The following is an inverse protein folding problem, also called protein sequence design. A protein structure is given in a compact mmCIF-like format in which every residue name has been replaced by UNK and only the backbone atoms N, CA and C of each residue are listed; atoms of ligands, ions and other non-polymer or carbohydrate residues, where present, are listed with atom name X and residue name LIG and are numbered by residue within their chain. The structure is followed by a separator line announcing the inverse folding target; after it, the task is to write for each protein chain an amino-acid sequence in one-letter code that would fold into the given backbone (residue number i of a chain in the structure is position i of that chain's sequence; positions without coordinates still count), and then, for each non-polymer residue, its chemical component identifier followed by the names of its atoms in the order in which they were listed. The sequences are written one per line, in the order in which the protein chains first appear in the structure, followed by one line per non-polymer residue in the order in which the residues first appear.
data_IF_118367896043
#
_entry.id   IF_118367896043
#
_cell.length_a   1.000
_cell.length_b   1.000
_cell.length_c   1.000
_cell.angle_alpha   90.00
_cell.angle_beta   90.00
_cell.angle_gamma   90.00
#
_symmetry.space_group_name_H-M   'P 1'
#
loop_
_entity.id
_entity.type
_entity.pdbx_description
1 polymer ?
#
# COMPACT_ATOMS: atom_id res chain seq x y z
N UNK A 1 5.61 -3.11 8.90
CA UNK A 1 5.77 -4.05 8.11
C UNK A 1 7.51 -4.71 8.33
N UNK A 2 8.50 -3.52 7.22
CA UNK A 2 9.70 -4.09 7.18
C UNK A 2 10.28 -3.67 8.08
N UNK A 3 10.08 -2.28 8.88
CA UNK A 3 11.14 -2.10 10.11
C UNK A 3 10.41 -2.30 11.06
N UNK A 4 10.96 -2.48 12.35
CA UNK A 4 10.47 -2.58 13.47
C UNK A 4 11.22 -1.98 14.56
N UNK A 5 10.76 -1.11 15.50
CA UNK A 5 9.62 -0.81 15.91
C UNK A 5 8.90 -0.01 14.53
N UNK A 6 7.23 0.49 14.22
CA UNK A 6 6.58 1.07 13.39
C UNK A 6 7.25 2.72 13.90
N UNK A 7 7.53 3.16 12.72
CA UNK A 7 8.16 4.25 12.97
C UNK A 7 6.88 5.43 13.00
N UNK A 8 5.86 5.21 12.56
CA UNK A 8 4.61 5.67 12.35
C UNK A 8 3.27 4.75 12.70
N UNK A 9 2.43 5.50 13.05
CA UNK A 9 1.04 4.92 12.61
C UNK A 9 0.96 4.87 11.43
N UNK A 10 -0.19 3.75 10.95
CA UNK A 10 -1.01 3.74 9.50
C UNK A 10 -2.16 3.69 9.55
N UNK A 11 -3.08 4.35 9.12
CA UNK A 11 -4.07 4.57 8.89
C UNK A 11 -5.31 3.85 7.79
N UNK A 12 -4.07 3.58 6.42
CA UNK A 12 -4.76 2.86 5.02
C UNK A 12 -4.10 1.91 4.74
N UNK A 13 -4.57 0.97 3.92
CA UNK A 13 -4.30 -0.77 3.37
C UNK A 13 -4.27 0.19 2.11
N UNK A 14 -2.81 0.08 1.52
CA UNK A 14 -2.68 0.24 0.18
C UNK A 14 -1.97 -0.97 -0.19
N UNK A 15 -2.87 -1.20 -1.82
CA UNK A 15 -2.79 -2.48 -2.60
C UNK A 15 -2.30 -2.32 -3.97
N UNK A 16 -1.88 -3.02 -4.76
CA UNK A 16 -2.11 -2.82 -6.22
C UNK A 16 -2.46 -4.06 -6.45
N UNK A 17 -3.71 -3.90 -8.02
CA UNK A 17 -3.84 -5.12 -8.69
C UNK A 17 -3.15 -6.30 -9.08
N UNK A 18 -2.71 -6.94 -9.26
CA UNK A 18 -1.82 -7.42 -9.80
C UNK A 18 -1.51 -7.96 -11.45
N UNK A 19 -2.54 -7.79 -11.77
CA UNK A 19 -3.28 -8.30 -13.25
C UNK A 19 -4.41 -7.06 -13.80
N UNK A 20 -4.41 -6.69 -15.47
CA UNK A 20 -5.03 -5.55 -15.48
C UNK A 20 -6.96 -6.81 -15.85
N UNK A 21 -7.61 -6.95 -15.10
CA UNK A 21 -9.27 -7.24 -14.76
C UNK A 21 -10.28 -6.30 -13.94
N UNK A 22 -11.29 -6.97 -14.35
CA UNK A 22 -12.15 -5.68 -13.57
C UNK A 22 -11.65 -6.22 -12.21
N UNK A 23 -11.98 -5.02 -10.94
CA UNK A 23 -11.91 -4.77 -9.85
C UNK A 23 -13.12 -5.61 -9.18
N UNK A 24 -14.04 -5.91 -9.38
CA UNK A 24 -15.89 -5.72 -8.99
C UNK A 24 -15.36 -7.20 -8.38
N UNK A 25 -14.96 -8.24 -8.82
CA UNK A 25 -14.68 -9.15 -7.78
C UNK A 25 -13.40 -9.20 -6.60
N UNK A 26 -12.51 -8.37 -6.93
CA UNK A 26 -11.57 -7.68 -5.61
C UNK A 26 -12.58 -7.22 -4.72
N UNK A 27 -12.96 -6.32 -4.95
CA UNK A 27 -14.01 -5.33 -4.30
C UNK A 27 -14.61 -6.02 -3.16
N UNK A 28 -15.47 -7.20 -3.90
CA UNK A 28 -16.60 -8.05 -3.53
C UNK A 28 -15.77 -8.65 -2.56
N UNK A 29 -14.91 -9.64 -2.80
CA UNK A 29 -14.30 -10.36 -1.77
C UNK A 29 -13.77 -9.77 -0.29
N UNK A 30 -13.53 -8.51 -0.60
CA UNK A 30 -12.78 -7.83 0.18
C UNK A 30 -14.12 -7.37 1.17
N UNK A 31 -15.49 -6.82 0.27
CA UNK A 31 -16.27 -6.48 1.04
C UNK A 31 -17.00 -7.76 2.24
N UNK A 32 -16.75 -8.79 1.49
CA UNK A 32 -17.52 -10.30 1.91
C UNK A 32 -16.91 -10.21 3.66
N UNK A 33 -15.22 -9.35 3.80
CA UNK A 33 -15.04 -9.91 4.72
C UNK A 33 -15.39 -9.00 6.00
N UNK A 34 -15.00 -7.98 5.00
CA UNK A 34 -15.03 -6.49 5.91
C UNK A 34 -16.72 -5.86 6.74
N UNK A 35 -17.73 -6.15 5.74
CA UNK A 35 -18.72 -5.21 6.19
C UNK A 35 -19.71 -6.34 6.99
N UNK A 36 -19.36 -7.40 7.17
CA UNK A 36 -19.83 -7.85 8.56
C UNK A 36 -19.56 -7.20 9.87
N UNK A 37 -18.24 -6.45 9.96
CA UNK A 37 -17.99 -6.33 11.24
C UNK A 37 -17.68 -4.69 10.95
N UNK A 38 -17.59 -3.59 9.92
CA UNK A 38 -17.40 -2.50 9.74
C UNK A 38 -18.69 -1.57 9.00
N UNK A 39 -19.52 -2.72 9.17
CA UNK A 39 -20.96 -1.94 7.72
C UNK A 39 -20.45 -1.61 6.26
N UNK A 40 -21.30 -1.00 5.85
CA UNK A 40 -21.31 -0.51 4.24
C UNK A 40 -20.08 0.51 4.12
N UNK A 41 -18.58 0.23 3.43
CA UNK A 41 -18.08 1.31 2.82
C UNK A 41 -18.71 2.41 2.38
N UNK A 42 -18.50 3.71 2.07
CA UNK A 42 -18.13 4.44 1.45
C UNK A 42 -17.30 4.40 0.46
N UNK A 43 -17.77 4.09 -0.81
CA UNK A 43 -17.09 3.82 -2.40
C UNK A 43 -16.67 5.19 -3.00
N UNK A 44 -15.23 5.11 -3.49
CA UNK A 44 -14.97 5.82 -4.77
C UNK A 44 -13.89 5.16 -6.00
N UNK A 45 -14.25 5.41 -7.12
CA UNK A 45 -14.09 4.83 -7.96
C UNK A 45 -13.05 6.23 -8.69
N UNK A 46 -11.55 5.87 -8.82
CA UNK A 46 -10.78 7.15 -10.08
C UNK A 46 -10.26 6.39 -11.26
N UNK A 47 -10.00 7.07 -12.09
CA UNK A 47 -9.29 6.25 -12.92
C UNK A 47 -8.43 5.73 -13.15
N UNK A 48 -7.71 5.98 -11.97
CA UNK A 48 -5.96 5.00 -11.01
C UNK A 48 -6.16 4.56 -10.13
N UNK A 49 -7.51 4.31 -9.71
CA UNK A 49 -7.47 2.93 -7.97
C UNK A 49 -8.91 3.21 -7.61
N UNK A 50 -9.38 2.04 -7.05
CA UNK A 50 -10.44 2.15 -5.97
C UNK A 50 -10.60 2.16 -4.82
N UNK A 51 -11.20 3.15 -3.89
CA UNK A 51 -11.08 2.96 -2.72
C UNK A 51 -12.55 2.70 -2.18
N UNK A 52 -12.52 1.89 -0.69
CA UNK A 52 -13.40 1.81 0.52
C UNK A 52 -12.78 2.05 1.61
N UNK A 53 -14.33 3.40 2.27
CA UNK A 53 -13.73 4.00 3.25
C UNK A 53 -14.93 3.62 4.17
N UNK A 54 -14.26 2.52 5.20
CA UNK A 54 -15.27 2.27 6.45
C UNK A 54 -15.35 3.16 7.43
N UNK A 55 -16.41 3.49 8.17
CA UNK A 55 -16.34 4.84 9.24
C UNK A 55 -17.08 3.53 10.59
N UNK A 56 -16.49 3.91 11.47
CA UNK A 56 -17.06 2.75 12.48
C UNK A 56 -16.90 3.69 14.35
N UNK A 57 -17.15 3.12 14.99
CA UNK A 57 -17.15 3.07 16.38
C UNK A 57 -16.38 2.52 17.18
N UNK A 58 -14.92 2.99 18.04
CA UNK A 58 -13.89 1.90 18.42
C UNK A 58 -14.84 1.53 19.57
N UNK A 59 -14.13 0.56 20.76
CA UNK A 59 -14.98 0.56 22.02
C UNK A 59 -15.09 1.52 22.68
N UNK A 60 -14.18 2.29 22.71
CA UNK A 60 -14.31 3.58 23.69
C UNK A 60 -15.21 4.35 22.93
N UNK A 61 -15.98 4.07 22.21
CA UNK A 61 -17.01 5.45 21.14
C UNK A 61 -16.21 6.14 20.61
N UNK A 62 -15.12 6.18 20.20
CA UNK A 62 -14.29 7.03 19.77
C UNK A 62 -14.75 6.97 17.84
N UNK A 63 -15.02 7.99 17.22
CA UNK A 63 -15.31 7.79 15.81
C UNK A 63 -13.64 7.35 15.07
N UNK A 64 -13.59 6.58 14.13
CA UNK A 64 -12.83 5.49 13.40
C UNK A 64 -13.03 5.70 11.90
N UNK A 65 -11.90 5.40 11.22
CA UNK A 65 -11.73 5.49 9.46
C UNK A 65 -10.65 4.33 9.00
N UNK A 66 -11.32 3.55 8.66
CA UNK A 66 -10.31 2.66 7.61
C UNK A 66 -10.20 2.93 6.47
N UNK A 67 -9.03 3.03 5.73
CA UNK A 67 -9.72 3.43 4.16
C UNK A 67 -8.90 2.11 3.80
N UNK A 68 -8.88 1.77 2.65
CA UNK A 68 -8.41 0.57 1.72
C UNK A 68 -8.69 1.52 0.71
N UNK A 69 -7.13 1.29 -0.19
CA UNK A 69 -6.96 2.12 -1.68
C UNK A 69 -6.62 0.57 -2.39
N UNK A 70 -7.07 0.80 -4.12
CA UNK A 70 -6.64 -0.21 -4.52
C UNK A 70 -5.95 0.60 -6.25
N UNK A 71 -4.44 0.19 -6.21
CA UNK A 71 -4.01 0.84 -7.28
C UNK A 71 -4.59 -0.11 -8.68
N UNK A 72 -5.23 0.48 -9.60
CA UNK A 72 -5.68 -0.28 -10.69
C UNK A 72 -4.88 -0.15 -12.17
N UNK A 73 -4.28 0.75 -12.03
CA UNK A 73 -3.37 1.01 -13.41
C UNK A 73 -1.84 0.59 -13.71
N UNK A 74 -1.07 0.41 -12.16
CA UNK A 74 0.26 0.26 -12.29
C UNK A 74 0.00 -1.50 -11.81
N UNK A 75 -0.11 -2.21 -12.72
CA UNK A 75 0.11 -3.56 -12.85
C UNK A 75 1.62 -4.46 -12.98
N UNK A 76 2.08 -3.27 -13.19
CA UNK A 76 3.25 -3.41 -13.30
C UNK A 76 4.38 -3.91 -11.93
N UNK A 77 5.18 -4.69 -11.62
CA UNK A 77 6.68 -5.32 -11.02
C UNK A 77 7.71 -4.92 -11.25
N UNK A 78 9.00 -4.81 -10.56
CA UNK A 78 10.50 -4.81 -11.26
C UNK A 78 10.93 -5.73 -11.22
N UNK A 79 10.63 -5.90 -9.52
CA UNK A 79 11.04 -6.87 -8.93
C UNK A 79 10.12 -8.13 -8.40
N UNK A 80 10.33 -9.44 -8.21
CA UNK A 80 9.60 -10.79 -7.97
C UNK A 80 9.28 -9.56 -6.39
N UNK A 81 7.56 -10.15 -6.03
CA UNK A 81 7.23 -9.86 -4.85
C UNK A 81 7.29 -10.83 -3.41
N UNK A 82 8.00 -10.96 -2.67
CA UNK A 82 8.70 -11.72 -1.38
C UNK A 82 7.46 -11.89 -0.31
N UNK A 83 6.97 -13.23 -0.25
CA UNK A 83 6.56 -13.59 1.20
C UNK A 83 7.02 -13.30 2.51
N UNK A 84 5.88 -12.71 3.20
CA UNK A 84 6.49 -12.10 4.37
C UNK A 84 5.14 -12.41 5.28
N UNK A 85 5.86 -13.01 6.48
CA UNK A 85 5.11 -13.50 7.54
C UNK A 85 4.74 -11.80 8.41
N UNK A 86 3.64 -12.03 8.80
CA UNK A 86 2.79 -10.96 9.51
C UNK A 86 2.06 -11.43 10.74
N UNK A 87 2.90 -10.97 11.87
CA UNK A 87 2.00 -11.54 13.06
C UNK A 87 1.23 -10.29 13.66
N UNK A 88 0.23 -10.15 14.15
CA UNK A 88 -0.35 -9.84 15.52
C UNK A 88 -0.65 -10.56 16.63
N UNK A 89 -0.23 -10.05 17.86
CA UNK A 89 -0.43 -10.47 18.83
C UNK A 89 -0.50 -9.09 19.75
N UNK A 90 -2.03 -8.88 20.03
CA UNK A 90 -2.78 -7.91 20.83
C UNK A 90 -3.63 -8.17 22.09
N UNK A 91 -4.49 -7.43 22.68
CA UNK A 91 -5.28 -7.97 23.97
C UNK A 91 -6.52 -8.73 23.06
N UNK A 92 -6.92 -7.89 22.06
CA UNK A 92 -8.04 -7.85 21.42
C UNK A 92 -7.91 -9.13 19.89
N UNK A 93 -6.77 -9.37 19.33
CA UNK A 93 -6.94 -10.50 18.67
C UNK A 93 -5.06 -10.40 18.26
N UNK A 94 -4.65 -11.91 18.03
CA UNK A 94 -3.69 -12.37 17.95
C UNK A 94 -3.73 -13.42 16.69
N UNK A 95 -2.39 -13.54 15.60
CA UNK A 95 -3.36 -13.86 14.39
C UNK A 95 -1.80 -13.77 13.56
N UNK A 96 -1.37 -14.95 12.26
CA UNK A 96 -0.45 -14.93 11.70
C UNK A 96 -0.97 -15.14 10.48
N UNK A 97 -0.28 -14.41 9.25
CA UNK A 97 -0.65 -14.61 8.14
C UNK A 97 0.92 -14.07 6.93
N UNK A 98 0.36 -15.03 5.83
CA UNK A 98 1.87 -14.62 4.89
C UNK A 98 1.32 -13.86 3.90
N UNK A 99 1.49 -12.94 3.39
CA UNK A 99 1.85 -11.16 2.95
C UNK A 99 2.54 -11.35 1.67
N UNK A 100 1.86 -11.04 0.24
CA UNK A 100 2.95 -11.15 -0.71
C UNK A 100 3.27 -9.40 -0.55
N UNK A 101 4.54 -8.82 -0.90
CA UNK A 101 4.65 -7.74 -0.35
C UNK A 101 6.31 -7.68 -1.63
N UNK A 102 6.10 -5.74 -2.33
CA UNK A 102 7.43 -5.93 -2.60
C UNK A 102 8.52 -6.14 -2.01
N UNK A 103 9.81 -6.27 -2.88
CA UNK A 103 10.94 -5.91 -2.20
C UNK A 103 11.42 -4.33 -1.21
N UNK A 104 11.81 -4.41 -0.55
CA UNK A 104 12.01 -2.51 0.19
C UNK A 104 12.64 -1.75 -0.79
N UNK A 105 13.71 -2.02 -1.66
CA UNK A 105 13.87 -1.32 -2.73
C UNK A 105 13.07 -0.84 -3.54
N UNK A 106 12.23 -2.10 -4.35
CA UNK A 106 11.73 -1.25 -4.91
C UNK A 106 10.45 -0.55 -4.38
N UNK A 107 9.81 -0.32 -2.90
CA UNK A 107 8.79 0.12 -2.32
C UNK A 107 9.69 1.40 -2.04
N UNK A 108 10.81 1.45 -1.90
CA UNK A 108 11.50 3.30 -1.15
C UNK A 108 11.60 4.07 -3.03
N UNK A 109 11.62 2.88 -3.94
CA UNK A 109 11.69 3.60 -5.38
C UNK A 109 10.65 3.95 -5.53
N UNK A 110 9.52 3.69 -5.26
CA UNK A 110 7.83 4.18 -5.64
C UNK A 110 7.79 5.04 -4.66
N UNK A 111 8.17 5.17 -3.23
CA UNK A 111 7.77 5.94 -2.40
C UNK A 111 8.90 7.69 -2.62
N UNK A 112 10.21 7.82 -3.63
CA UNK A 112 10.61 8.44 -3.94
C UNK A 112 9.96 8.89 -5.31
N UNK A 113 8.98 8.27 -6.28
CA UNK A 113 8.45 8.79 -7.22
C UNK A 113 7.19 9.58 -6.30
N UNK A 114 6.46 8.84 -5.54
CA UNK A 114 5.79 9.37 -4.73
C UNK A 114 6.10 11.33 -4.40
N UNK A 115 7.17 11.16 -3.73
CA UNK A 115 7.36 12.06 -3.16
C UNK A 115 7.99 13.35 -3.98
N UNK A 116 8.40 12.74 -5.49
CA UNK A 116 8.47 13.85 -6.43
C UNK A 116 7.34 14.04 -7.02
N UNK A 117 6.02 13.40 -6.96
CA UNK A 117 5.18 14.03 -7.89
C UNK A 117 4.01 14.76 -6.80
N UNK A 118 3.59 14.60 -5.34
CA UNK A 118 2.82 14.73 -4.62
C UNK A 118 3.29 15.73 -3.16
N UNK A 119 4.96 15.77 -2.83
CA UNK A 119 5.70 16.64 -2.25
C UNK A 119 5.20 16.64 -0.83
N UNK A 120 4.91 15.41 -0.10
CA UNK A 120 4.07 15.36 1.15
C UNK A 120 5.36 14.86 1.80
N UNK A 121 5.15 15.73 3.41
CA UNK A 121 6.29 15.45 4.29
C UNK A 121 6.53 13.91 4.87
N UNK A 122 5.33 13.48 5.06
CA UNK A 122 5.56 11.70 5.15
C UNK A 122 6.18 10.67 4.53
N UNK A 123 6.08 11.07 3.14
CA UNK A 123 6.95 10.50 1.71
C UNK A 123 8.93 10.79 2.43
N UNK A 124 9.04 12.11 2.86
CA UNK A 124 9.65 12.10 3.18
C UNK A 124 11.05 11.58 4.11
N UNK A 125 9.54 11.68 5.60
CA UNK A 125 10.17 11.07 6.41
C UNK A 125 10.08 9.52 6.34
N UNK A 126 9.76 8.67 5.29
CA UNK A 126 9.48 7.25 5.29
C UNK A 126 11.16 7.32 4.45
N UNK A 127 11.59 7.84 3.66
CA UNK A 127 12.82 7.73 2.83
C UNK A 127 13.96 8.22 3.95
N UNK A 128 13.79 9.20 4.65
CA UNK A 128 14.81 9.24 5.69
C UNK A 128 14.99 8.30 6.71
N UNK A 129 14.10 7.47 7.46
CA UNK A 129 13.71 6.62 8.16
C UNK A 129 14.66 5.12 7.64
N UNK A 130 14.56 4.90 6.31
CA UNK A 130 14.93 3.85 5.70
C UNK A 130 16.18 4.39 5.63
N UNK A 131 16.79 5.64 5.35
CA UNK A 131 18.16 5.77 4.84
C UNK A 131 19.37 5.84 6.25
N UNK A 132 18.75 6.23 7.25
CA UNK A 132 19.21 6.80 8.55
C UNK A 132 19.55 4.79 9.12
N UNK A 133 18.08 3.69 8.78
CA UNK A 133 18.73 2.57 8.81
C UNK A 133 19.99 1.59 8.50
N UNK A 134 19.93 2.40 7.37
CA UNK A 134 21.33 1.22 6.32
C UNK A 134 20.71 0.17 6.00
N UNK A 135 19.53 0.07 5.46
CA UNK A 135 18.64 -1.61 5.13
C UNK A 135 18.18 -1.64 3.54
N UNK A 136 18.90 -0.56 2.51
CA UNK A 136 18.31 -0.83 1.77
C UNK A 136 19.84 -0.53 0.56
N UNK A 137 19.75 -1.60 -0.59
CA UNK A 137 20.94 -0.71 -1.48
C UNK A 137 19.87 0.09 -2.41
N UNK A 138 21.24 1.49 -2.10
CA UNK A 138 21.15 2.40 -2.84
C UNK A 138 21.04 2.48 -4.67
N UNK A 139 22.05 2.05 -4.99
CA UNK A 139 22.38 2.04 -6.61
C UNK A 139 21.01 1.13 -7.61
N UNK A 140 20.85 -0.14 -6.37
CA UNK A 140 19.54 -1.21 -7.03
C UNK A 140 18.18 0.05 -6.98
N UNK A 141 18.20 0.29 -5.68
CA UNK A 141 16.67 1.62 -5.72
C UNK A 141 17.02 2.67 -6.26
N UNK A 142 17.74 3.30 -7.07
CA UNK A 142 17.75 4.39 -8.07
C UNK A 142 17.47 3.82 -9.34
N UNK A 143 18.00 2.44 -9.67
CA UNK A 143 17.95 2.04 -11.00
C UNK A 143 16.32 1.66 -10.90
N UNK A 144 15.97 0.93 -10.09
CA UNK A 144 14.72 0.83 -9.97
C UNK A 144 13.80 1.95 -10.15
N UNK A 145 13.55 3.08 -9.59
CA UNK A 145 13.09 4.69 -9.33
C UNK A 145 13.15 4.98 -10.83
N UNK A 146 14.04 4.94 -11.85
CA UNK A 146 14.73 5.22 -13.59
C UNK A 146 13.35 4.07 -14.09
N UNK A 147 13.43 2.82 -13.77
CA UNK A 147 12.42 2.00 -14.49
C UNK A 147 11.13 2.13 -14.04
N UNK A 148 10.43 2.51 -12.79
CA UNK A 148 9.50 2.99 -12.72
C UNK A 148 8.97 4.20 -13.83
N UNK A 149 10.21 5.01 -13.49
CA UNK A 149 9.79 6.07 -14.28
C UNK A 149 9.39 6.32 -15.87
N UNK A 150 10.17 5.29 -16.28
CA UNK A 150 10.01 5.00 -17.85
C UNK A 150 8.68 4.47 -18.45
N UNK A 151 8.14 3.02 -17.22
CA UNK A 151 7.19 2.40 -17.52
C UNK A 151 5.77 3.58 -17.40
N UNK A 152 5.52 4.47 -16.79
CA UNK A 152 4.59 5.41 -15.56
C UNK A 152 4.46 6.23 -17.17
N UNK A 153 5.51 6.55 -17.99
CA UNK A 153 5.32 7.41 -18.98
C UNK A 153 4.87 6.78 -20.17
N UNK A 154 5.27 5.58 -20.72
CA UNK A 154 5.20 4.64 -21.71
C UNK A 154 3.15 4.27 -21.39
N UNK A 155 2.97 4.21 -20.16
CA UNK A 155 1.35 3.71 -19.73
C UNK A 155 0.62 4.96 -20.08
N UNK A 156 1.09 6.03 -20.13
CA UNK A 156 0.44 7.13 -20.21
C UNK A 156 0.14 7.99 -21.51
N UNK A 157 0.84 7.48 -22.41
CA UNK A 157 1.19 7.73 -23.78
C UNK A 157 0.10 6.90 -24.65
N UNK A 158 -0.55 5.73 -24.06
CA UNK A 158 -1.20 4.25 -24.30
C UNK A 158 -2.66 4.38 -24.35
N UNK A 159 -3.08 5.50 -23.50
CA UNK A 159 -4.10 6.22 -23.41
C UNK A 159 -4.79 7.51 -24.22
#
# INVERSE_FOLDING_TARGET
MFLKPASRYSEDLDFVQKTAQSIGPTLDAMRSVLDPWLGEPKRKFTPMSSKLTYRYSTADGDKAKLKVEINTIEHFQVLPTIEKEHSIDSEWFSGKTIVPVYQIEELIATKIKALYQRRKGRDLFDLWYVLKKGVIDLEKTMELFRKYNKLCKANITQN
#
